data_IF_964026700100
#
_entry.id   IF_964026700100
#
_cell.length_a   1.000
_cell.length_b   1.000
_cell.length_c   1.000
_cell.angle_alpha   90.00
_cell.angle_beta   90.00
_cell.angle_gamma   90.00
#
_symmetry.space_group_name_H-M   'P 1'
#
loop_
_entity.id
_entity.type
_entity.pdbx_description
1 polymer ?
#
# COMPACT_ATOMS: atom_id res chain seq x y z
N UNK A 1 15.09 16.03 6.41
CA UNK A 1 14.13 15.48 5.52
C UNK A 1 13.04 15.89 6.89
N UNK A 2 12.54 16.32 7.15
CA UNK A 2 11.36 17.29 7.45
C UNK A 2 10.23 17.03 6.88
N UNK A 3 9.73 16.81 7.91
CA UNK A 3 8.33 16.95 8.25
C UNK A 3 7.14 17.33 7.03
N UNK A 4 6.30 16.11 7.19
CA UNK A 4 5.03 15.88 6.41
C UNK A 4 3.83 15.91 7.29
N UNK A 5 4.02 16.11 9.06
CA UNK A 5 2.84 16.57 9.47
C UNK A 5 1.99 17.14 8.79
N UNK A 6 0.90 16.77 7.98
CA UNK A 6 0.11 17.79 7.54
C UNK A 6 -0.68 18.15 8.78
N UNK A 7 -0.30 19.71 8.79
CA UNK A 7 -1.01 20.64 9.27
C UNK A 7 -2.80 20.36 9.39
N UNK A 8 -3.11 19.20 10.94
CA UNK A 8 -4.37 19.64 10.37
C UNK A 8 -5.09 20.94 10.31
N UNK A 9 -5.60 21.57 10.13
CA UNK A 9 -5.76 23.19 9.69
C UNK A 9 -6.59 23.57 11.36
N UNK A 10 -6.02 24.70 11.42
CA UNK A 10 -6.71 25.60 12.65
C UNK A 10 -8.37 25.92 12.36
N UNK A 11 -8.93 25.27 11.28
CA UNK A 11 -10.11 25.66 10.84
C UNK A 11 -10.45 24.60 11.26
N UNK A 12 -10.02 23.45 11.19
CA UNK A 12 -10.69 22.13 11.28
C UNK A 12 -10.77 21.96 12.85
N UNK A 13 -9.83 22.41 13.92
CA UNK A 13 -10.40 22.47 15.55
C UNK A 13 -11.51 23.61 15.44
N UNK A 14 -11.63 24.82 15.45
CA UNK A 14 -13.15 25.74 15.57
C UNK A 14 -13.76 25.19 14.68
N UNK A 15 -14.19 24.28 13.85
CA UNK A 15 -15.52 23.48 13.36
C UNK A 15 -15.80 22.76 14.26
N UNK A 16 -15.01 22.14 15.17
CA UNK A 16 -15.62 20.82 16.20
C UNK A 16 -15.65 21.23 17.37
N UNK A 17 -15.42 22.68 17.52
CA UNK A 17 -15.62 23.01 18.74
C UNK A 17 -17.33 23.56 19.01
N UNK A 18 -18.23 23.92 18.06
CA UNK A 18 -19.84 23.87 18.22
C UNK A 18 -20.15 22.29 18.35
N UNK A 19 -20.28 21.53 19.93
CA UNK A 19 -20.88 20.56 20.35
C UNK A 19 -22.78 20.64 20.04
N UNK A 20 -22.73 22.11 19.17
CA UNK A 20 -24.26 22.31 18.97
C UNK A 20 -24.60 23.08 17.48
N UNK A 21 -23.54 23.24 16.58
CA UNK A 21 -23.66 23.39 14.89
C UNK A 21 -23.79 22.67 13.88
N UNK A 22 -24.94 22.70 13.03
CA UNK A 22 -24.47 21.81 12.30
C UNK A 22 -23.57 21.96 11.39
N UNK A 23 -22.57 21.05 10.76
CA UNK A 23 -21.92 21.35 9.85
C UNK A 23 -23.11 21.92 8.76
N UNK A 24 -22.26 22.52 7.42
CA UNK A 24 -22.82 22.57 6.24
C UNK A 24 -24.00 21.73 5.07
N UNK A 25 -23.69 20.81 5.51
CA UNK A 25 -23.89 19.85 4.86
C UNK A 25 -25.43 19.12 6.15
N UNK A 26 -25.95 19.55 7.16
CA UNK A 26 -26.96 18.92 8.09
C UNK A 26 -26.09 17.79 8.91
N UNK A 27 -25.20 17.60 8.59
CA UNK A 27 -24.88 16.19 9.60
C UNK A 27 -24.21 16.85 10.78
N UNK A 28 -24.16 16.28 11.90
CA UNK A 28 -23.91 16.58 13.15
C UNK A 28 -22.19 16.35 13.02
N UNK A 29 -21.24 16.99 13.86
CA UNK A 29 -19.68 16.95 13.62
C UNK A 29 -19.09 15.88 14.32
N UNK A 30 -19.54 15.17 14.69
CA UNK A 30 -19.57 13.76 14.92
C UNK A 30 -19.81 12.76 14.64
N UNK A 31 -20.54 12.95 13.12
CA UNK A 31 -20.30 11.76 12.17
C UNK A 31 -19.75 12.30 11.32
N UNK A 32 -19.58 13.43 10.58
CA UNK A 32 -18.59 13.85 9.70
C UNK A 32 -17.16 13.48 10.28
N UNK A 33 -16.86 13.64 11.55
CA UNK A 33 -15.70 13.05 11.93
C UNK A 33 -15.23 11.73 11.59
N UNK A 34 -16.66 10.88 12.69
CA UNK A 34 -16.89 9.05 12.36
C UNK A 34 -16.28 8.99 10.41
N UNK A 35 -16.79 9.47 9.78
CA UNK A 35 -17.02 9.44 8.22
C UNK A 35 -15.31 9.87 8.07
N UNK A 36 -15.15 10.47 8.18
CA UNK A 36 -13.54 11.15 7.67
C UNK A 36 -12.36 9.90 8.88
N UNK A 37 -13.10 8.98 9.33
CA UNK A 37 -12.10 8.07 10.14
C UNK A 37 -12.85 6.62 10.17
N UNK A 38 -13.92 6.76 9.06
CA UNK A 38 -14.21 5.25 8.32
C UNK A 38 -15.24 4.70 9.74
N UNK A 39 -15.94 5.38 10.61
CA UNK A 39 -16.61 4.33 11.36
C UNK A 39 -16.03 4.03 12.34
N UNK A 40 -14.46 4.57 12.60
CA UNK A 40 -13.89 4.09 14.11
C UNK A 40 -14.22 5.10 15.22
N UNK A 41 -14.73 5.26 15.79
CA UNK A 41 -14.59 5.88 17.19
C UNK A 41 -13.18 6.02 17.60
N UNK A 42 -12.40 5.24 17.91
CA UNK A 42 -11.16 5.57 18.81
C UNK A 42 -10.36 6.49 17.85
N UNK A 43 -9.89 6.50 16.76
CA UNK A 43 -9.53 6.99 16.08
C UNK A 43 -9.66 8.38 15.60
N UNK A 44 -10.92 8.12 15.87
CA UNK A 44 -12.29 10.03 15.51
C UNK A 44 -11.90 10.59 16.64
N UNK A 45 -11.54 10.04 17.80
CA UNK A 45 -11.57 10.54 19.04
C UNK A 45 -9.99 10.80 19.07
N UNK A 46 -8.75 9.88 19.14
CA UNK A 46 -7.77 10.41 19.36
C UNK A 46 -7.04 11.73 18.19
N UNK A 47 -7.60 11.90 17.20
CA UNK A 47 -7.49 13.13 16.22
C UNK A 47 -8.08 14.24 16.90
N UNK A 48 -8.93 14.40 17.24
CA UNK A 48 -9.39 15.04 18.14
C UNK A 48 -8.86 16.07 19.31
N UNK A 49 -8.28 14.46 20.52
CA UNK A 49 -8.07 14.85 21.40
C UNK A 49 -6.67 13.78 21.73
N UNK A 50 -5.57 13.88 21.35
CA UNK A 50 -4.57 13.15 20.77
C UNK A 50 -3.91 13.18 22.63
N UNK A 51 -3.71 11.84 22.97
CA UNK A 51 -3.25 12.06 24.35
C UNK A 51 -1.77 12.23 24.61
N UNK A 52 -1.96 13.29 25.87
CA UNK A 52 -1.05 14.49 26.19
C UNK A 52 -0.93 15.53 25.81
N UNK A 53 -2.22 15.48 24.86
CA UNK A 53 -2.68 16.99 24.86
C UNK A 53 -3.41 17.66 25.79
N UNK A 54 -3.59 19.10 26.16
CA UNK A 54 -4.13 19.35 27.01
C UNK A 54 -5.80 19.98 26.61
N UNK A 55 -6.58 19.50 27.25
CA UNK A 55 -8.23 19.69 26.64
C UNK A 55 -8.37 20.83 26.10
N UNK A 56 -9.09 21.41 25.50
CA UNK A 56 -9.55 22.74 25.22
C UNK A 56 -10.83 22.97 26.00
N UNK A 57 -10.93 24.15 26.60
CA UNK A 57 -11.66 25.01 28.04
C UNK A 57 -13.31 24.84 27.35
N UNK A 58 -13.70 24.03 28.08
CA UNK A 58 -15.46 23.86 27.62
C UNK A 58 -15.82 22.62 27.12
N UNK A 59 -14.68 21.73 26.23
CA UNK A 59 -14.94 20.43 25.90
C UNK A 59 -15.22 19.22 26.82
N UNK A 60 -15.86 18.65 26.96
CA UNK A 60 -15.84 17.11 27.93
C UNK A 60 -15.56 16.01 26.87
N UNK A 61 -13.75 15.49 27.24
CA UNK A 61 -13.79 14.08 26.72
C UNK A 61 -14.29 12.71 26.48
N UNK A 62 -15.08 12.75 27.71
CA UNK A 62 -16.20 11.87 27.86
C UNK A 62 -17.41 12.08 27.43
N UNK A 63 -18.26 12.87 27.25
CA UNK A 63 -19.50 13.17 25.90
C UNK A 63 -18.54 12.83 24.64
N UNK A 64 -17.86 13.59 24.18
CA UNK A 64 -17.26 13.44 22.92
C UNK A 64 -16.96 11.97 22.36
N UNK A 65 -16.56 10.96 23.03
CA UNK A 65 -16.15 9.68 23.28
C UNK A 65 -17.60 8.57 23.16
N UNK A 66 -18.09 8.96 24.21
CA UNK A 66 -19.73 8.49 23.83
C UNK A 66 -20.66 8.61 22.59
N UNK A 67 -20.69 9.96 22.31
CA UNK A 67 -21.30 10.23 21.10
C UNK A 67 -20.46 9.60 19.71
N UNK A 68 -19.46 9.35 19.83
CA UNK A 68 -18.67 8.96 19.15
C UNK A 68 -18.77 7.37 18.94
N UNK A 69 -18.88 6.69 19.92
CA UNK A 69 -19.49 5.46 20.14
C UNK A 69 -20.49 4.88 19.90
N UNK A 70 -21.83 5.94 20.15
CA UNK A 70 -22.80 5.79 19.72
C UNK A 70 -23.10 5.71 18.50
N UNK A 71 -22.60 6.50 17.41
CA UNK A 71 -22.76 6.24 16.43
C UNK A 71 -21.92 5.86 15.53
N UNK A 72 -20.75 4.98 16.11
CA UNK A 72 -19.68 4.02 15.62
C UNK A 72 -20.53 3.05 14.43
N UNK A 73 -19.74 2.93 13.36
CA UNK A 73 -20.29 2.17 12.36
C UNK A 73 -19.46 0.72 11.82
N UNK A 74 -19.30 -0.43 12.97
CA UNK A 74 -18.56 -1.27 12.44
C UNK A 74 -18.60 -1.89 11.37
N UNK A 75 -19.81 -2.54 10.83
CA UNK A 75 -20.04 -2.74 9.78
C UNK A 75 -19.32 -2.21 8.81
N UNK A 76 -19.48 -0.80 8.73
CA UNK A 76 -18.99 0.10 7.44
C UNK A 76 -17.39 -0.02 7.21
N UNK A 77 -16.78 0.05 8.76
CA UNK A 77 -14.83 -0.44 8.61
C UNK A 77 -14.37 -1.85 8.03
N UNK A 78 -15.66 -2.88 8.20
CA UNK A 78 -15.36 -4.05 7.93
C UNK A 78 -15.50 -4.12 6.28
N UNK A 79 -16.64 -3.98 5.78
CA UNK A 79 -17.15 -3.96 4.76
C UNK A 79 -15.77 -2.74 3.74
N UNK A 80 -15.28 -1.73 4.23
CA UNK A 80 -14.22 -1.14 3.26
C UNK A 80 -12.85 -1.96 3.53
N UNK A 81 -12.28 -2.36 4.68
CA UNK A 81 -11.63 -3.73 4.90
C UNK A 81 -11.06 -4.31 4.09
N UNK A 82 -12.78 -5.27 3.91
CA UNK A 82 -12.56 -5.86 2.96
C UNK A 82 -13.05 -5.77 1.49
N UNK A 83 -13.18 -5.49 1.71
CA UNK A 83 -12.97 -4.33 -0.41
C UNK A 83 -11.53 -3.37 -0.99
N UNK A 84 -10.96 -3.41 0.31
CA UNK A 84 -9.82 -3.09 0.16
C UNK A 84 -8.24 -3.61 -0.09
N UNK A 85 -9.01 -5.23 0.94
CA UNK A 85 -8.05 -6.20 0.72
C UNK A 85 -8.27 -6.62 -0.65
N UNK A 86 -9.86 -7.07 -0.94
CA UNK A 86 -9.53 -7.67 -2.17
C UNK A 86 -9.56 -7.18 -3.63
N UNK A 87 -9.13 -5.72 -3.40
CA UNK A 87 -8.49 -5.04 -4.99
C UNK A 87 -7.19 -5.57 -4.37
N UNK A 88 -6.46 -5.34 -3.16
CA UNK A 88 -5.20 -5.59 -3.34
C UNK A 88 -4.48 -6.78 -3.30
N UNK A 89 -5.74 -7.93 -2.73
CA UNK A 89 -4.89 -9.37 -3.24
C UNK A 89 -4.72 -10.24 -4.54
N UNK A 90 -6.40 -8.77 -5.57
CA UNK A 90 -6.32 -9.46 -6.91
C UNK A 90 -4.73 -8.93 -7.34
N UNK A 91 -4.60 -7.78 -7.44
CA UNK A 91 -3.40 -6.97 -8.08
C UNK A 91 -2.29 -7.88 -7.29
N UNK A 92 -1.95 -8.05 -6.28
CA UNK A 92 -0.54 -8.87 -6.06
C UNK A 92 -0.96 -10.25 -6.16
N UNK A 93 -1.84 -11.13 -6.60
CA UNK A 93 -2.20 -12.01 -7.76
C UNK A 93 -1.33 -12.06 -8.89
N UNK A 94 -2.10 -10.81 -9.89
CA UNK A 94 -1.81 -11.07 -10.95
C UNK A 94 -0.79 -10.67 -11.27
N UNK A 95 -0.05 -9.63 -10.33
CA UNK A 95 1.32 -9.58 -10.57
C UNK A 95 2.34 -10.36 -10.58
N UNK A 96 2.08 -11.25 -9.37
CA UNK A 96 2.67 -12.80 -8.66
C UNK A 96 2.72 -13.92 -10.39
N UNK A 97 1.56 -13.72 -10.68
CA UNK A 97 1.69 -14.65 -11.85
C UNK A 97 2.12 -14.02 -12.75
N UNK A 98 1.79 -13.08 -13.18
CA UNK A 98 2.59 -12.42 -14.30
C UNK A 98 4.22 -12.63 -14.49
N UNK A 99 4.78 -11.77 -13.19
CA UNK A 99 6.29 -12.06 -13.23
C UNK A 99 6.59 -13.48 -13.29
N UNK A 100 5.95 -14.16 -12.68
CA UNK A 100 6.00 -16.02 -12.80
C UNK A 100 6.32 -16.25 -14.14
N UNK A 101 5.52 -15.83 -14.98
CA UNK A 101 5.05 -16.28 -16.58
C UNK A 101 6.31 -15.37 -17.55
N UNK A 102 6.92 -14.34 -17.04
CA UNK A 102 7.49 -13.38 -17.67
C UNK A 102 8.87 -14.09 -17.62
N UNK A 103 9.60 -14.60 -15.81
CA UNK A 103 10.87 -15.25 -15.37
C UNK A 103 10.76 -16.70 -16.88
N UNK A 104 9.72 -17.66 -16.67
CA UNK A 104 9.85 -18.56 -17.55
C UNK A 104 9.71 -18.22 -19.16
N UNK A 105 9.55 -16.97 -20.02
CA UNK A 105 9.69 -16.85 -20.99
C UNK A 105 10.90 -16.51 -20.94
N UNK A 106 11.59 -15.88 -20.13
CA UNK A 106 13.16 -14.98 -20.28
C UNK A 106 14.04 -16.84 -20.07
N UNK A 107 13.31 -17.53 -19.10
CA UNK A 107 14.84 -18.49 -19.16
C UNK A 107 14.25 -19.31 -20.25
N UNK A 108 12.92 -19.20 -20.85
CA UNK A 108 13.38 -19.87 -22.95
C UNK A 108 13.81 -19.53 -23.70
N UNK A 109 14.51 -18.22 -23.03
CA UNK A 109 14.69 -17.61 -24.87
C UNK A 109 16.13 -17.61 -24.52
N UNK A 110 16.95 -18.03 -23.05
CA UNK A 110 18.13 -18.05 -22.59
C UNK A 110 18.70 -19.10 -23.31
N UNK A 111 18.39 -20.16 -23.74
CA UNK A 111 19.28 -21.07 -24.23
C UNK A 111 19.82 -20.89 -25.58
N UNK A 112 19.13 -19.63 -26.12
CA UNK A 112 19.39 -19.17 -27.55
C UNK A 112 20.96 -17.97 -27.22
N UNK A 113 21.34 -17.88 -26.21
CA UNK A 113 23.01 -16.87 -25.65
C UNK A 113 23.67 -18.24 -26.09
N UNK A 114 24.39 -17.74 -27.27
CA UNK A 114 25.73 -18.11 -27.44
C UNK A 114 27.14 -18.29 -25.73
N UNK A 115 26.73 -18.41 -24.92
CA UNK A 115 27.24 -18.43 -23.85
C UNK A 115 28.53 -19.43 -23.76
N UNK A 116 29.43 -18.87 -24.40
CA UNK A 116 31.10 -19.40 -24.77
C UNK A 116 31.60 -19.77 -23.78
N UNK A 117 31.62 -18.48 -22.54
CA UNK A 117 32.07 -18.25 -21.20
C UNK A 117 31.18 -18.98 -19.81
N UNK A 118 32.12 -19.37 -19.30
CA UNK A 118 31.47 -20.08 -17.94
C UNK A 118 31.13 -18.50 -17.33
N UNK A 119 31.73 -16.94 -17.29
CA UNK A 119 31.66 -16.24 -16.77
C UNK A 119 29.87 -15.49 -17.03
N UNK A 120 29.78 -15.38 -18.90
CA UNK A 120 28.55 -15.02 -18.70
C UNK A 120 27.05 -16.18 -18.57
N UNK A 121 27.47 -17.14 -18.38
CA UNK A 121 26.37 -18.53 -17.44
C UNK A 121 26.33 -17.73 -16.09
N UNK A 122 27.62 -17.59 -15.52
CA UNK A 122 27.46 -16.58 -13.68
C UNK A 122 26.82 -15.98 -14.03
N UNK A 123 26.76 -15.20 -14.71
CA UNK A 123 26.06 -13.23 -14.69
C UNK A 123 24.54 -13.97 -15.05
N UNK A 124 24.24 -14.33 -15.85
CA UNK A 124 23.14 -14.70 -15.96
C UNK A 124 22.05 -15.38 -15.14
N UNK A 125 22.48 -16.21 -14.51
CA UNK A 125 22.03 -17.36 -13.58
C UNK A 125 21.70 -16.28 -12.37
N UNK A 126 22.46 -15.30 -11.98
CA UNK A 126 22.53 -14.40 -11.31
C UNK A 126 21.74 -13.20 -10.77
N UNK A 127 21.46 -12.92 -12.54
CA UNK A 127 20.58 -11.79 -13.00
C UNK A 127 18.59 -12.49 -12.72
N UNK A 128 18.76 -14.12 -13.30
CA UNK A 128 17.66 -14.33 -13.08
C UNK A 128 17.22 -14.96 -11.18
N UNK A 129 18.48 -15.25 -10.59
CA UNK A 129 18.07 -15.10 -9.37
C UNK A 129 17.54 -14.26 -8.69
N UNK A 130 18.22 -13.13 -8.84
CA UNK A 130 17.99 -11.81 -8.41
C UNK A 130 16.21 -11.46 -8.94
N UNK A 131 15.77 -11.64 -10.24
CA UNK A 131 14.65 -11.38 -10.81
C UNK A 131 13.24 -12.28 -9.85
N UNK A 132 13.73 -13.07 -9.26
CA UNK A 132 12.71 -13.97 -8.02
C UNK A 132 12.84 -13.22 -7.44
N UNK A 133 13.44 -11.88 -6.67
CA UNK A 133 12.94 -11.59 -5.66
C UNK A 133 11.38 -10.67 -6.02
N UNK A 134 11.11 -10.53 -6.70
CA UNK A 134 9.94 -9.62 -7.23
C UNK A 134 8.55 -10.87 -6.70
N UNK A 135 8.49 -11.75 -7.31
CA UNK A 135 7.42 -13.12 -7.13
C UNK A 135 7.53 -13.12 -5.51
N UNK A 136 8.84 -13.47 -5.08
CA UNK A 136 9.03 -13.49 -3.47
C UNK A 136 8.24 -12.28 -2.71
N UNK A 137 8.60 -11.23 -3.03
CA UNK A 137 7.86 -10.25 -2.10
C UNK A 137 6.58 -9.95 -2.23
N UNK A 138 5.90 -10.77 -3.48
CA UNK A 138 4.58 -10.50 -3.83
C UNK A 138 3.87 -11.51 -2.96
N UNK A 139 4.44 -12.49 -3.10
CA UNK A 139 3.80 -13.78 -1.93
C UNK A 139 4.10 -12.99 -0.64
N UNK A 140 4.76 -12.74 -0.03
CA UNK A 140 5.42 -11.88 1.49
C UNK A 140 4.21 -10.89 1.64
N UNK A 141 4.06 -10.14 0.51
CA UNK A 141 2.93 -9.22 0.52
C UNK A 141 1.44 -9.77 0.71
N UNK A 142 1.08 -10.51 0.18
CA UNK A 142 -0.40 -11.50 0.45
C UNK A 142 -0.56 -11.89 1.59
N UNK A 143 0.50 -12.25 2.69
CA UNK A 143 0.22 -12.97 4.01
C UNK A 143 0.10 -11.52 4.79
N UNK A 144 0.63 -10.55 4.79
CA UNK A 144 1.00 -9.15 5.27
C UNK A 144 -0.68 -8.62 4.92
N UNK A 145 -1.02 -8.54 3.52
CA UNK A 145 -2.36 -8.07 3.33
C UNK A 145 -3.44 -9.18 4.43
N UNK A 146 -3.61 -10.28 4.72
CA UNK A 146 -4.27 -11.10 5.38
C UNK A 146 -4.18 -11.02 6.54
N UNK A 147 -3.01 -10.26 7.08
CA UNK A 147 -2.81 -9.94 8.81
C UNK A 147 -3.34 -8.33 8.67
N UNK A 148 -3.61 -7.45 8.12
CA UNK A 148 -3.92 -6.54 7.79
C UNK A 148 -5.48 -6.39 8.01
N UNK A 149 -5.78 -7.52 7.10
CA UNK A 149 -7.67 -7.34 7.24
C UNK A 149 -8.03 -8.18 8.53
N UNK A 150 -7.50 -8.75 9.11
CA UNK A 150 -7.74 -9.20 10.70
C UNK A 150 -7.62 -8.34 11.64
N UNK A 151 -6.63 -7.24 11.67
CA UNK A 151 -6.94 -6.61 12.00
C UNK A 151 -7.31 -4.98 11.77
N UNK A 152 -8.06 -5.19 10.54
CA UNK A 152 -8.86 -4.03 10.14
C UNK A 152 -7.99 -2.44 10.03
N UNK A 153 -7.01 -3.00 9.37
CA UNK A 153 -5.81 -1.56 9.42
C UNK A 153 -6.40 -1.25 8.15
N UNK A 154 -7.16 -0.19 8.03
CA UNK A 154 -7.52 0.39 6.38
C UNK A 154 -6.23 1.30 6.34
N UNK A 155 -5.71 1.69 7.13
CA UNK A 155 -4.76 2.52 6.40
C UNK A 155 -3.48 2.28 5.84
N UNK A 156 -3.03 0.71 6.45
CA UNK A 156 -2.16 -0.36 6.07
C UNK A 156 -2.59 -1.14 4.44
N UNK A 157 -3.75 -1.57 4.60
CA UNK A 157 -4.40 -1.65 3.28
C UNK A 157 -4.55 -0.82 2.18
N UNK A 158 -4.71 0.87 2.44
CA UNK A 158 -4.73 1.43 1.71
C UNK A 158 -3.33 2.41 1.02
N UNK A 159 -2.16 2.01 2.18
CA UNK A 159 -1.19 1.93 1.64
C UNK A 159 -1.10 1.13 0.76
N UNK A 160 -0.84 -0.73 1.06
CA UNK A 160 -0.58 -1.41 0.35
C UNK A 160 -1.10 -1.54 -1.29
N UNK A 161 -2.47 -1.18 -1.01
CA UNK A 161 -2.80 -0.71 -2.62
C UNK A 161 -2.27 -0.11 -3.18
N UNK A 162 -1.46 1.44 -2.61
CA UNK A 162 -1.26 2.53 -3.48
C UNK A 162 0.24 1.84 -4.11
N UNK A 163 1.20 1.04 -3.54
CA UNK A 163 1.79 0.62 -4.00
C UNK A 163 1.87 -0.68 -4.59
N UNK A 164 0.78 -1.29 -5.00
CA UNK A 164 0.40 -2.13 -5.70
C UNK A 164 0.10 -1.80 -7.41
N UNK A 165 -0.85 -0.90 -6.80
CA UNK A 165 -0.93 0.05 -8.37
C UNK A 165 0.00 0.73 -8.64
N UNK A 166 1.09 1.07 -8.06
CA UNK A 166 2.31 2.23 -8.88
C UNK A 166 3.15 0.64 -9.35
N UNK A 167 3.51 -0.09 -8.79
CA UNK A 167 4.02 -1.45 -9.22
C UNK A 167 3.46 -1.84 -10.49
N UNK A 168 1.70 -1.86 -10.67
CA UNK A 168 1.19 -2.66 -11.57
C UNK A 168 1.37 -1.19 -12.93
N UNK A 169 1.71 -0.02 -13.06
CA UNK A 169 2.27 0.92 -13.67
C UNK A 169 3.34 0.75 -13.92
N UNK A 170 4.10 0.63 -13.30
CA UNK A 170 5.76 0.43 -13.71
C UNK A 170 6.27 -0.93 -14.17
N UNK A 171 5.20 -1.99 -13.85
CA UNK A 171 5.32 -3.18 -14.44
C UNK A 171 5.01 -3.09 -15.87
N UNK A 172 3.94 -2.73 -16.46
CA UNK A 172 3.87 -2.69 -17.74
C UNK A 172 4.54 -1.82 -18.73
N UNK A 173 5.45 -0.71 -17.85
CA UNK A 173 6.30 -0.18 -18.47
C UNK A 173 7.84 -0.98 -18.76
N UNK A 174 8.15 -1.70 -17.61
CA UNK A 174 9.21 -2.52 -17.89
C UNK A 174 9.32 -4.00 -18.54
N UNK A 175 7.81 -4.73 -18.79
CA UNK A 175 7.58 -5.39 -19.94
C UNK A 175 8.02 -5.24 -21.29
N UNK A 176 7.33 -3.86 -21.54
CA UNK A 176 7.61 -3.55 -23.00
C UNK A 176 8.89 -3.41 -22.56
N UNK A 177 9.61 -2.29 -22.45
CA UNK A 177 11.37 -2.62 -22.51
C UNK A 177 12.11 -4.01 -22.67
N UNK A 178 11.48 -4.68 -21.69
CA UNK A 178 12.10 -5.99 -21.66
C UNK A 178 11.93 -6.64 -22.69
N UNK A 179 10.73 -6.92 -23.39
CA UNK A 179 10.25 -6.79 -24.64
C UNK A 179 11.41 -6.56 -26.24
N UNK A 180 11.58 -5.30 -25.90
CA UNK A 180 12.21 -4.86 -26.51
C UNK A 180 13.81 -4.73 -26.58
N UNK A 181 14.30 -5.50 -25.40
CA UNK A 181 15.91 -5.60 -24.96
C UNK A 181 16.30 -6.88 -25.50
N UNK A 182 16.98 -7.13 -26.80
CA UNK A 182 17.73 -7.73 -27.50
C UNK A 182 18.48 -8.65 -26.48
N UNK A 183 18.35 -10.20 -26.22
CA UNK A 183 19.37 -11.24 -25.68
C UNK A 183 20.98 -10.39 -25.70
N UNK A 184 21.20 -10.23 -27.07
CA UNK A 184 22.82 -10.10 -27.24
C UNK A 184 22.62 -8.45 -27.62
N UNK A 185 23.79 -7.53 -26.65
CA UNK A 185 24.55 -8.04 -25.47
C UNK A 185 24.12 -8.47 -24.10
N UNK A 186 24.34 -9.74 -23.65
CA UNK A 186 24.25 -10.62 -22.22
C UNK A 186 24.06 -8.96 -21.09
N UNK A 187 25.00 -8.60 -20.85
CA UNK A 187 25.46 -6.83 -20.20
C UNK A 187 23.78 -6.47 -20.17
N UNK A 188 23.61 -5.82 -21.60
CA UNK A 188 22.26 -5.04 -21.59
C UNK A 188 21.24 -6.07 -20.84
N UNK A 189 21.09 -6.85 -21.06
CA UNK A 189 19.66 -7.85 -20.68
C UNK A 189 19.86 -8.49 -19.42
N UNK A 190 21.37 -9.01 -18.69
CA UNK A 190 21.40 -8.82 -17.37
C UNK A 190 20.98 -7.57 -16.45
N UNK A 191 21.43 -6.40 -17.23
CA UNK A 191 21.04 -5.09 -16.01
C UNK A 191 20.10 -4.81 -16.08
N UNK A 192 18.79 -4.94 -17.63
CA UNK A 192 17.39 -5.02 -17.68
C UNK A 192 16.86 -5.99 -17.07
N UNK A 193 17.16 -6.87 -16.88
CA UNK A 193 16.10 -8.59 -15.84
C UNK A 193 16.63 -7.51 -14.14
N UNK A 194 17.78 -7.37 -13.70
CA UNK A 194 17.67 -6.93 -12.26
C UNK A 194 17.41 -5.76 -12.05
N UNK A 195 16.84 -5.00 -12.94
CA UNK A 195 15.46 -4.05 -12.51
C UNK A 195 14.36 -4.39 -12.26
N UNK A 196 13.78 -5.91 -11.93
CA UNK A 196 12.96 -6.60 -11.42
C UNK A 196 13.70 -6.56 -9.83
N UNK A 197 14.64 -6.40 -9.05
CA UNK A 197 14.84 -6.09 -8.02
C UNK A 197 14.55 -4.81 -7.54
N UNK A 198 14.66 -3.61 -8.31
CA UNK A 198 13.83 -2.61 -7.81
C UNK A 198 12.46 -2.30 -7.39
N UNK A 199 11.67 -3.47 -8.43
CA UNK A 199 10.21 -3.41 -8.30
C UNK A 199 10.09 -4.25 -7.07
N UNK A 200 10.39 -5.15 -6.81
CA UNK A 200 10.84 -6.23 -5.56
C UNK A 200 10.98 -5.26 -4.40
N UNK A 201 11.23 -4.38 -3.99
CA UNK A 201 11.83 -3.28 -3.15
C UNK A 201 11.00 -2.35 -2.93
N UNK A 202 9.99 -1.90 -4.30
CA UNK A 202 8.76 -1.03 -3.99
C UNK A 202 7.58 -1.86 -3.34
N UNK A 203 7.54 -2.83 -3.44
CA UNK A 203 6.85 -4.02 -2.76
C UNK A 203 6.72 -4.08 -1.32
N UNK A 204 8.08 -4.20 -0.82
CA UNK A 204 8.54 -4.41 0.85
C UNK A 204 8.60 -3.23 1.16
N UNK A 205 8.45 -1.83 0.87
CA UNK A 205 8.34 -0.36 1.57
C UNK A 205 6.53 -0.41 1.27
N UNK A 206 5.78 -1.11 0.58
CA UNK A 206 4.47 -0.99 1.15
C UNK A 206 4.04 -2.28 1.93
N UNK A 207 4.66 -2.85 2.59
CA UNK A 207 4.94 -3.55 3.47
C UNK A 207 5.11 -3.77 5.07
N UNK A 208 5.50 -2.42 5.12
CA UNK A 208 6.31 -2.23 6.50
C UNK A 208 5.66 -0.68 7.17
N UNK A 209 4.20 -1.05 7.15
CA UNK A 209 3.49 0.25 8.02
C UNK A 209 2.94 -0.31 9.01
#
# INVERSE_FOLDING_TARGET
MLDNCRSVNADEHNFILSATGTAANGDAPHKLLLRNYNGDAERAFAAILPVGSKTPDGVNPGVIYHLLRRDEAPDKRKKEADWLFAQADSLATDLSRWSMDLLRDLEARVPRMNDAELRGRRKRQEALRMAMDLPRALFGMKSILNTMQKQYSIDGLRSARFHLMRLDRDWTAFRRRMQDTRPDPLDAWCARVREMQNLAEQVRRGATV
#
